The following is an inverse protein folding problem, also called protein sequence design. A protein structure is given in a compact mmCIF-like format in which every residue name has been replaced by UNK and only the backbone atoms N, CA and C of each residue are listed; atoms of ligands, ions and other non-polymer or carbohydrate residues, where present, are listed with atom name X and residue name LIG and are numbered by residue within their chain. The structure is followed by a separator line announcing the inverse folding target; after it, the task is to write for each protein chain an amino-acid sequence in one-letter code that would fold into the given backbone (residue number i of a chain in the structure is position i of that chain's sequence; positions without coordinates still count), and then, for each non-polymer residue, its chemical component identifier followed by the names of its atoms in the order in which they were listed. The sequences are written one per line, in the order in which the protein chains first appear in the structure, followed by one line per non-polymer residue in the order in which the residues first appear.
data_IF_549547826102
#
_entry.id   IF_549547826102
#
_cell.length_a   1.000
_cell.length_b   1.000
_cell.length_c   1.000
_cell.angle_alpha   90.00
_cell.angle_beta   90.00
_cell.angle_gamma   90.00
#
_symmetry.space_group_name_H-M   'P 1'
#
loop_
_entity.id
_entity.type
_entity.pdbx_description
1 polymer ?
#
# COMPACT_ATOMS: atom_id res chain seq x y z
N UNK A 1 7.79 5.33 -9.52
CA UNK A 1 6.69 6.60 -10.05
C UNK A 1 7.33 7.58 -9.16
N UNK A 2 7.60 8.94 -9.73
CA UNK A 2 7.41 9.94 -8.73
C UNK A 2 6.14 10.23 -8.19
N UNK A 3 6.56 11.01 -6.95
CA UNK A 3 5.70 11.76 -6.18
C UNK A 3 5.74 13.07 -5.67
N UNK A 4 4.60 13.67 -5.09
CA UNK A 4 4.91 15.48 -4.77
C UNK A 4 3.65 15.61 -4.28
N UNK A 5 3.45 16.19 -3.09
CA UNK A 5 2.89 16.77 -2.46
C UNK A 5 2.89 18.50 -2.14
N UNK A 6 2.14 19.46 -2.51
CA UNK A 6 2.62 20.55 -2.18
C UNK A 6 1.79 20.81 -1.53
N UNK A 7 2.14 21.46 0.31
CA UNK A 7 0.73 21.93 0.69
C UNK A 7 -0.67 21.31 1.13
N UNK A 8 -0.10 20.36 0.71
CA UNK A 8 -1.85 19.11 0.93
C UNK A 8 -2.56 18.72 2.34
N UNK A 9 -3.91 19.27 2.26
CA UNK A 9 -4.26 19.42 3.40
C UNK A 9 -5.82 18.45 2.94
N UNK A 10 -5.67 17.88 3.80
CA UNK A 10 -7.40 16.77 3.90
C UNK A 10 -8.02 17.47 5.43
N UNK A 11 -9.62 17.75 4.90
CA UNK A 11 -10.42 18.13 6.16
C UNK A 11 -11.61 17.12 6.04
N UNK A 12 -11.97 16.39 6.76
CA UNK A 12 -13.18 16.01 7.08
C UNK A 12 -14.33 16.88 7.78
N UNK A 13 -15.10 17.87 6.76
CA UNK A 13 -15.73 18.52 8.16
C UNK A 13 -17.17 18.04 8.57
N UNK A 14 -17.95 17.31 8.08
CA UNK A 14 -18.86 15.93 8.70
C UNK A 14 -18.37 15.77 10.14
N UNK A 15 -17.02 15.20 9.97
CA UNK A 15 -16.24 15.15 11.68
C UNK A 15 -15.79 16.26 12.10
N UNK A 16 -15.48 17.35 11.43
CA UNK A 16 -14.52 17.95 12.50
C UNK A 16 -13.20 17.55 12.53
N UNK A 17 -12.53 16.49 11.56
CA UNK A 17 -11.38 16.60 11.51
C UNK A 17 -10.65 16.76 10.64
N UNK A 18 -9.21 17.52 10.53
CA UNK A 18 -8.33 17.44 10.04
C UNK A 18 -7.29 16.72 9.91
N UNK A 19 -7.37 15.40 9.11
CA UNK A 19 -6.51 14.40 8.52
C UNK A 19 -4.91 15.03 7.99
N UNK A 20 -4.85 15.71 7.37
CA UNK A 20 -3.48 16.33 6.96
C UNK A 20 -3.64 17.67 6.95
N UNK A 21 -2.39 18.59 7.49
CA UNK A 21 -2.09 19.74 7.69
C UNK A 21 -1.25 20.45 7.14
N UNK A 22 -1.51 20.82 5.36
CA UNK A 22 -0.13 21.23 4.81
C UNK A 22 1.09 20.44 4.62
N UNK A 23 1.31 19.17 4.47
CA UNK A 23 1.88 18.11 4.08
C UNK A 23 2.66 18.84 2.89
N UNK A 24 3.68 18.57 3.07
CA UNK A 24 5.13 18.62 1.76
C UNK A 24 5.61 17.54 2.01
N UNK A 25 6.04 16.62 0.68
CA UNK A 25 6.21 15.68 0.36
C UNK A 25 6.63 15.36 -0.90
N UNK A 26 8.01 14.88 -1.09
CA UNK A 26 8.64 14.40 -2.37
C UNK A 26 9.16 12.91 -2.17
N UNK A 27 9.12 12.04 -2.77
CA UNK A 27 9.17 10.62 -3.21
C UNK A 27 9.42 10.12 -4.37
N UNK A 28 11.14 10.09 -4.55
CA UNK A 28 11.34 9.66 -5.92
C UNK A 28 11.63 8.55 -6.45
N UNK A 29 11.35 8.15 -7.97
CA UNK A 29 11.12 7.01 -8.48
C UNK A 29 12.26 6.07 -8.03
N UNK A 30 11.37 4.56 -7.81
CA UNK A 30 12.17 3.78 -6.90
C UNK A 30 12.29 3.99 -5.65
N UNK A 31 11.96 4.85 -4.91
CA UNK A 31 12.47 4.92 -3.95
C UNK A 31 11.31 4.65 -2.47
N UNK A 32 12.20 3.29 -1.65
CA UNK A 32 11.27 2.53 -0.80
C UNK A 32 11.00 3.68 1.05
N UNK A 33 10.10 4.10 1.23
CA UNK A 33 9.39 4.97 2.09
C UNK A 33 8.64 4.20 3.16
N UNK A 34 9.25 4.41 4.74
CA UNK A 34 8.51 3.96 5.86
C UNK A 34 7.49 4.85 5.83
N UNK A 35 6.26 5.00 6.52
CA UNK A 35 5.50 6.15 6.90
C UNK A 35 4.82 6.04 8.01
N UNK A 36 5.84 6.21 9.12
CA UNK A 36 5.81 6.25 10.63
C UNK A 36 4.31 7.17 11.04
N UNK A 37 4.30 6.66 12.36
CA UNK A 37 3.42 7.65 13.40
C UNK A 37 1.98 6.93 13.98
N UNK A 38 1.94 7.20 14.96
CA UNK A 38 0.76 7.02 15.94
C UNK A 38 -0.59 6.41 14.63
N UNK A 39 -1.41 5.62 15.87
CA UNK A 39 -2.72 5.52 14.92
C UNK A 39 -3.75 7.04 14.85
N UNK A 40 -4.36 7.15 14.00
CA UNK A 40 -4.94 8.60 13.51
C UNK A 40 -3.87 9.77 13.25
N UNK A 41 -2.87 9.42 12.90
CA UNK A 41 -1.32 10.67 12.35
C UNK A 41 -1.66 10.80 10.63
N UNK A 42 -2.97 10.23 10.14
CA UNK A 42 -3.37 10.85 8.72
C UNK A 42 -2.16 9.92 7.70
N UNK A 43 -1.64 9.01 7.76
CA UNK A 43 -0.90 8.08 7.45
C UNK A 43 -1.79 7.04 6.02
N UNK A 44 -3.28 6.57 6.39
CA UNK A 44 -3.94 5.89 5.73
C UNK A 44 -4.85 6.93 5.03
N UNK A 45 -5.12 8.67 5.43
CA UNK A 45 -5.48 9.50 4.53
C UNK A 45 -4.67 9.95 3.78
N UNK A 46 -3.10 9.97 3.62
CA UNK A 46 -2.02 10.42 2.76
C UNK A 46 -2.45 9.29 1.53
N UNK A 47 -2.35 7.59 2.07
CA UNK A 47 -2.08 6.95 1.21
C UNK A 47 -3.04 6.94 0.19
N UNK A 48 -4.58 7.20 0.78
CA UNK A 48 -6.08 7.45 0.10
C UNK A 48 -5.81 8.34 -1.48
N UNK A 49 -4.97 9.77 -0.66
CA UNK A 49 -4.76 11.12 -1.09
C UNK A 49 -4.45 10.85 -2.42
N UNK A 50 -3.21 9.76 -2.01
CA UNK A 50 -2.22 9.78 -3.58
C UNK A 50 -2.94 8.81 -4.74
N UNK A 51 -3.95 7.66 -4.22
CA UNK A 51 -4.67 6.79 -5.20
C UNK A 51 -5.88 8.43 -5.33
N UNK A 52 -6.28 8.86 -5.24
CA UNK A 52 -7.51 9.82 -5.67
C UNK A 52 -8.51 9.49 -5.50
N UNK A 53 -8.53 8.36 -4.15
CA UNK A 53 -9.83 8.10 -3.69
C UNK A 53 -10.28 9.35 -2.34
N UNK A 54 -9.08 9.92 -1.75
CA UNK A 54 -10.03 11.57 -0.76
C UNK A 54 -9.46 12.49 -1.73
N UNK A 55 -10.04 13.32 -1.85
CA UNK A 55 -9.52 14.37 -2.58
C UNK A 55 -8.96 15.76 -1.58
N UNK A 56 -7.80 16.54 -1.90
CA UNK A 56 -7.66 17.25 -1.01
C UNK A 56 -8.58 18.64 -0.82
N UNK A 57 -8.20 19.34 0.36
CA UNK A 57 -9.42 20.43 0.55
C UNK A 57 -8.41 21.76 -0.05
N UNK A 58 -7.13 21.58 0.30
CA UNK A 58 -6.27 22.47 -0.72
C UNK A 58 -4.58 22.09 -0.76
N UNK A 59 -4.08 22.79 -1.46
CA UNK A 59 -2.45 21.70 -1.75
C UNK A 59 -2.92 21.30 -3.54
N UNK A 60 -1.32 20.53 -3.37
CA UNK A 60 -1.24 19.80 -4.92
C UNK A 60 -0.72 18.44 -4.63
N UNK A 61 -1.31 17.30 -5.52
CA UNK A 61 -0.86 16.29 -5.50
C UNK A 61 -0.38 15.81 -6.61
N UNK A 62 1.04 15.30 -7.02
CA UNK A 62 1.05 14.58 -8.64
C UNK A 62 1.44 13.24 -7.94
N UNK A 63 1.35 12.32 -9.21
CA UNK A 63 2.16 11.29 -8.78
C UNK A 63 2.46 10.65 -10.66
N UNK A 64 3.56 10.46 -10.31
CA UNK A 64 4.45 10.39 -12.18
C UNK A 64 4.20 11.36 -13.11
N UNK A 65 3.36 12.61 -12.51
CA UNK A 65 3.26 13.70 -12.95
C UNK A 65 1.65 13.50 -13.03
N UNK A 66 1.01 12.84 -13.08
CA UNK A 66 -0.61 13.10 -13.40
C UNK A 66 -1.38 13.54 -11.87
N UNK A 67 -2.39 14.01 -12.36
CA UNK A 67 -3.12 14.54 -11.22
C UNK A 67 -4.13 13.58 -10.72
N UNK A 68 -4.00 13.09 -9.79
CA UNK A 68 -5.28 12.10 -9.48
C UNK A 68 -6.72 12.89 -9.10
N UNK A 69 -6.75 13.90 -9.59
CA UNK A 69 -7.80 14.59 -9.52
C UNK A 69 -7.98 15.62 -10.40
N UNK A 70 -7.40 15.20 -11.74
CA UNK A 70 -7.89 15.57 -12.71
C UNK A 70 -9.05 14.96 -14.09
N UNK A 71 -8.43 14.41 -15.09
CA UNK A 71 -8.87 13.71 -15.71
C UNK A 71 -10.02 12.26 -15.25
N UNK A 72 -10.62 11.93 -15.68
CA UNK A 72 -10.92 10.18 -15.49
C UNK A 72 -9.64 9.13 -16.30
N UNK A 73 -9.03 9.73 -16.88
CA UNK A 73 -8.29 8.96 -17.32
C UNK A 73 -6.63 8.78 -16.89
N UNK A 74 -6.45 10.35 -16.42
CA UNK A 74 -5.37 10.19 -15.13
C UNK A 74 -5.63 9.45 -14.46
N UNK A 75 -6.72 9.47 -13.66
CA UNK A 75 -6.87 8.26 -12.56
C UNK A 75 -6.95 7.13 -12.81
N UNK A 76 -7.57 6.66 -14.21
CA UNK A 76 -7.29 5.24 -14.64
C UNK A 76 -5.91 4.80 -14.77
N UNK A 77 -5.49 5.36 -15.45
CA UNK A 77 -3.51 5.49 -15.78
C UNK A 77 -3.08 4.79 -14.47
N UNK A 78 -2.87 6.26 -13.36
CA UNK A 78 -2.57 5.92 -12.31
C UNK A 78 -2.84 4.89 -10.98
N UNK A 79 -4.46 4.24 -10.80
CA UNK A 79 -4.63 3.25 -10.02
C UNK A 79 -4.45 2.07 -10.80
N UNK A 80 -4.35 2.24 -12.62
CA UNK A 80 -3.66 1.07 -13.27
C UNK A 80 -2.37 0.72 -13.18
N UNK A 81 -1.59 1.52 -12.46
CA UNK A 81 -0.18 1.03 -12.52
C UNK A 81 0.31 1.33 -10.79
N UNK A 82 -1.05 1.11 -9.95
CA UNK A 82 -0.54 1.31 -8.69
C UNK A 82 -0.76 -0.17 -7.73
N UNK A 83 -0.21 -0.91 -7.34
CA UNK A 83 -0.83 -2.16 -6.63
C UNK A 83 -0.68 -1.20 -4.64
N UNK A 84 -1.87 -1.86 -4.08
CA UNK A 84 -2.27 -1.96 -2.65
C UNK A 84 -2.55 -2.70 -2.02
N UNK A 85 -1.88 -2.93 -0.59
CA UNK A 85 -1.88 -3.72 0.25
C UNK A 85 -2.62 -2.49 1.40
N UNK A 86 -4.06 -3.27 1.78
CA UNK A 86 -4.33 -2.06 2.86
C UNK A 86 -4.67 -3.14 4.36
N UNK A 87 -4.77 -2.86 4.94
CA UNK A 87 -4.72 -3.49 6.65
C UNK A 87 -5.52 -4.38 6.76
N UNK A 88 -6.66 -4.13 5.89
CA UNK A 88 -7.95 -5.54 5.93
C UNK A 88 -7.52 -6.25 4.32
N UNK A 89 -7.62 -7.53 4.82
CA UNK A 89 -6.90 -7.89 3.48
C UNK A 89 -8.31 -8.04 1.76
N UNK A 90 -9.35 -7.23 2.57
CA UNK A 90 -10.24 -6.75 1.19
C UNK A 90 -10.37 -7.38 -0.20
N UNK A 91 -10.58 -8.95 0.41
CA UNK A 91 -10.10 -10.41 -0.78
C UNK A 91 -11.95 -10.33 -1.08
N UNK A 92 -12.46 -10.82 -1.97
CA UNK A 92 -14.10 -10.83 -2.09
C UNK A 92 -14.16 -12.29 -2.07
N UNK A 93 -15.17 -12.39 -1.05
CA UNK A 93 -16.01 -13.49 -0.51
C UNK A 93 -16.15 -14.33 -1.32
N UNK A 94 -16.82 -15.18 -1.55
CA UNK A 94 -17.56 -16.30 -1.94
C UNK A 94 -15.94 -16.67 -3.39
N UNK A 95 -15.06 -16.38 -3.86
CA UNK A 95 -14.48 -16.02 -4.84
C UNK A 95 -12.95 -16.89 -4.31
N UNK A 96 -12.40 -17.83 -5.64
CA UNK A 96 -11.29 -18.83 -4.97
C UNK A 96 -9.93 -17.68 -4.90
N UNK A 97 -9.15 -17.81 -4.09
CA UNK A 97 -7.78 -17.03 -4.11
C UNK A 97 -7.00 -16.94 -5.17
N UNK A 98 -6.78 -17.44 -6.33
CA UNK A 98 -6.71 -17.57 -7.29
C UNK A 98 -6.97 -16.29 -8.56
N UNK A 99 -8.73 -16.34 -8.43
CA UNK A 99 -9.60 -15.21 -9.12
C UNK A 99 -9.24 -13.86 -8.21
N UNK A 100 -9.37 -14.08 -6.87
CA UNK A 100 -8.80 -12.37 -5.81
C UNK A 100 -7.68 -12.07 -6.36
N UNK A 101 -6.67 -13.20 -6.78
CA UNK A 101 -5.34 -12.66 -6.79
C UNK A 101 -5.28 -11.66 -8.22
N UNK A 102 -5.78 -12.03 -9.07
CA UNK A 102 -6.06 -12.11 -10.84
C UNK A 102 -7.02 -11.08 -10.75
N UNK A 103 -7.74 -10.55 -9.58
CA UNK A 103 -8.86 -9.48 -10.20
C UNK A 103 -8.27 -8.14 -10.25
N UNK A 104 -6.70 -7.97 -9.63
CA UNK A 104 -6.20 -6.34 -9.70
C UNK A 104 -5.85 -6.37 -11.51
N UNK A 105 -5.65 -7.39 -12.27
CA UNK A 105 -5.23 -7.01 -13.66
C UNK A 105 -6.91 -6.53 -14.50
N UNK A 106 -7.63 -6.94 -13.97
CA UNK A 106 -8.87 -6.51 -14.84
C UNK A 106 -9.37 -5.73 -15.35
N UNK A 107 -8.80 -4.51 -15.17
CA UNK A 107 -8.90 -2.95 -15.63
C UNK A 107 -7.78 -3.79 -17.12
N UNK A 108 -6.93 -4.38 -17.50
CA UNK A 108 -6.50 -4.81 -18.90
C UNK A 108 -7.26 -5.98 -19.47
N UNK A 109 -8.46 -6.69 -19.19
CA UNK A 109 -8.83 -7.67 -19.32
C UNK A 109 -10.11 -6.99 -20.87
N UNK A 110 -9.34 -7.51 -22.03
CA UNK A 110 -10.58 -7.96 -23.36
C UNK A 110 -11.45 -9.32 -23.13
N UNK A 111 -12.50 -9.16 -23.38
CA UNK A 111 -14.11 -10.28 -23.67
C UNK A 111 -13.60 -11.79 -23.25
N UNK A 112 -12.34 -11.73 -24.09
CA UNK A 112 -11.81 -13.06 -23.74
C UNK A 112 -11.26 -13.66 -22.39
N UNK A 113 -10.72 -12.70 -21.82
CA UNK A 113 -10.21 -12.51 -20.43
C UNK A 113 -11.25 -12.91 -19.65
N UNK A 114 -12.00 -11.85 -19.88
CA UNK A 114 -13.41 -11.95 -18.98
C UNK A 114 -13.98 -13.21 -18.84
N UNK A 115 -14.38 -14.26 -19.89
CA UNK A 115 -14.51 -15.39 -20.41
C UNK A 115 -13.85 -16.43 -19.15
N UNK A 116 -12.82 -16.64 -19.42
CA UNK A 116 -11.63 -17.18 -18.79
C UNK A 116 -11.57 -17.20 -17.61
N UNK A 117 -11.79 -16.20 -17.17
CA UNK A 117 -11.52 -15.49 -15.38
C UNK A 117 -13.02 -16.17 -14.88
N UNK A 118 -14.65 -16.15 -15.72
CA UNK A 118 -15.35 -16.69 -14.99
C UNK A 118 -15.98 -17.93 -14.69
N UNK A 119 -14.75 -18.77 -15.62
CA UNK A 119 -14.78 -19.63 -15.88
C UNK A 119 -13.47 -20.86 -14.81
N UNK A 120 -12.62 -19.80 -14.11
CA UNK A 120 -12.00 -19.93 -13.02
C UNK A 120 -10.59 -20.32 -13.64
N UNK A 121 -10.26 -20.11 -15.08
CA UNK A 121 -8.76 -19.47 -15.34
C UNK A 121 -8.51 -18.07 -15.06
N UNK A 122 -6.80 -18.47 -15.88
CA UNK A 122 -6.43 -16.91 -15.22
C UNK A 122 -5.61 -16.63 -17.21
N UNK A 123 -6.02 -15.46 -17.02
CA UNK A 123 -4.90 -15.02 -18.51
C UNK A 123 -3.64 -15.11 -18.78
N UNK A 124 -3.46 -15.71 -20.27
CA UNK A 124 -2.24 -16.39 -20.32
C UNK A 124 -0.83 -15.57 -19.77
N UNK A 125 -1.17 -13.84 -19.94
CA UNK A 125 0.38 -13.24 -19.80
C UNK A 125 0.38 -12.87 -18.28
N UNK A 126 -0.53 -13.95 -17.38
CA UNK A 126 -0.53 -13.35 -16.09
C UNK A 126 -0.32 -14.82 -15.68
N UNK A 127 -0.57 -15.73 -16.10
CA UNK A 127 -0.25 -17.14 -15.28
C UNK A 127 0.98 -17.62 -15.08
N UNK A 128 2.25 -17.59 -15.48
CA UNK A 128 3.53 -17.72 -15.55
C UNK A 128 4.08 -16.89 -13.84
N UNK A 129 3.77 -15.13 -13.79
CA UNK A 129 3.55 -14.59 -12.97
C UNK A 129 3.27 -14.64 -11.43
N UNK A 130 1.40 -15.29 -11.52
CA UNK A 130 1.18 -15.54 -10.85
C UNK A 130 1.59 -17.01 -9.76
N UNK A 131 1.92 -18.18 -10.58
CA UNK A 131 2.82 -19.15 -10.21
C UNK A 131 3.67 -18.97 -9.63
N UNK A 132 5.07 -18.10 -10.02
CA UNK A 132 6.05 -17.50 -9.26
C UNK A 132 6.03 -16.83 -8.03
N UNK A 133 4.62 -15.95 -7.72
CA UNK A 133 4.45 -15.18 -6.91
C UNK A 133 4.09 -16.14 -5.73
N UNK A 134 2.66 -16.87 -6.19
CA UNK A 134 2.69 -18.08 -5.32
C UNK A 134 3.31 -19.00 -4.40
N UNK A 135 4.21 -19.26 -5.24
CA UNK A 135 5.21 -20.74 -5.00
C UNK A 135 6.67 -19.62 -4.16
N UNK A 136 6.73 -18.17 -4.56
CA UNK A 136 7.36 -17.62 -3.60
C UNK A 136 7.09 -17.58 -2.15
N UNK A 137 5.29 -17.49 -1.97
CA UNK A 137 4.84 -17.15 -0.82
C UNK A 137 4.39 -18.05 -0.25
N UNK A 138 4.31 -19.13 -0.67
CA UNK A 138 3.77 -20.42 -0.28
C UNK A 138 2.57 -20.97 0.26
N UNK A 139 2.07 -20.12 -1.37
CA UNK A 139 0.21 -20.46 -0.95
C UNK A 139 -0.46 -21.19 -2.80
N UNK A 140 0.94 -21.43 -3.52
CA UNK A 140 0.34 -22.22 -4.53
C UNK A 140 -0.61 -23.41 -4.65
N UNK A 141 -0.78 -23.97 -3.72
CA UNK A 141 -1.22 -25.23 -3.09
C UNK A 141 -3.16 -24.53 -2.60
N UNK A 142 -2.91 -23.12 -2.22
CA UNK A 142 -4.43 -22.78 -1.17
C UNK A 142 -4.91 -21.59 -3.11
N UNK A 143 -3.93 -21.76 -4.02
CA UNK A 143 -5.20 -21.16 -5.01
C UNK A 143 -6.53 -21.39 -5.89
N UNK A 144 -6.77 -22.54 -5.56
CA UNK A 144 -7.78 -23.18 -5.93
C UNK A 144 -9.38 -23.30 -4.44
N UNK A 145 -8.48 -22.81 -3.70
CA UNK A 145 -9.39 -22.49 -2.14
C UNK A 145 -10.42 -21.45 -2.22
N UNK A 146 -11.55 -21.25 -1.52
CA UNK A 146 -12.43 -19.89 -1.46
C UNK A 146 -11.87 -19.23 -0.16
N UNK A 147 -11.66 -17.88 -0.37
CA UNK A 147 -11.14 -16.73 0.63
C UNK A 147 -11.46 -17.46 1.83
N UNK A 148 -12.73 -17.52 2.17
CA UNK A 148 -13.21 -17.46 3.80
C UNK A 148 -12.63 -19.04 4.19
N UNK A 149 -12.12 -20.01 3.56
CA UNK A 149 -11.52 -21.28 4.04
C UNK A 149 -9.73 -20.98 4.10
N UNK A 150 -9.50 -19.79 4.03
CA UNK A 150 -7.98 -19.64 4.17
C UNK A 150 -7.68 -19.33 5.40
N UNK A 151 -6.51 -19.35 5.94
CA UNK A 151 -6.11 -19.15 7.54
C UNK A 151 -5.76 -17.51 6.94
N UNK A 152 -5.53 -16.48 7.90
CA UNK A 152 -5.40 -15.34 8.02
C UNK A 152 -3.72 -14.78 6.83
N UNK A 153 -3.30 -15.23 7.87
CA UNK A 153 -1.57 -15.40 6.56
C UNK A 153 -1.79 -16.00 5.64
N UNK A 154 -2.34 -16.77 5.15
CA UNK A 154 -2.80 -17.23 3.89
C UNK A 154 -3.33 -15.94 3.37
N UNK A 155 -5.11 -15.28 3.58
CA UNK A 155 -5.47 -14.59 2.96
C UNK A 155 -4.80 -13.32 2.68
N UNK A 156 -3.56 -12.61 3.61
CA UNK A 156 -2.73 -11.80 3.75
C UNK A 156 -1.44 -11.97 2.66
N UNK A 157 -0.98 -13.28 2.30
CA UNK A 157 -0.10 -13.49 1.22
C UNK A 157 -0.89 -13.47 0.00
N UNK A 158 -2.39 -13.80 -0.27
CA UNK A 158 -3.02 -13.45 -1.22
C UNK A 158 -3.72 -11.86 -1.81
N UNK A 159 -3.45 -11.20 -1.00
CA UNK A 159 -3.90 -9.83 -1.14
C UNK A 159 -2.15 -9.09 -1.50
N UNK A 160 -1.83 -9.89 -0.91
CA UNK A 160 0.03 -8.83 -1.39
C UNK A 160 0.15 -9.55 -2.58
N UNK A 161 0.02 -10.95 -3.46
CA UNK A 161 0.25 -11.32 -4.35
C UNK A 161 -0.74 -10.29 -5.69
N UNK A 162 -1.91 -10.14 -5.16
CA UNK A 162 -3.08 -9.31 -6.12
C UNK A 162 -2.19 -7.99 -6.15
N UNK A 163 -1.84 -7.72 -5.34
CA UNK A 163 -1.46 -5.90 -5.29
C UNK A 163 0.36 -5.93 -6.16
N UNK A 164 1.05 -7.11 -6.49
CA UNK A 164 2.04 -7.36 -7.08
C UNK A 164 2.17 -8.27 -8.59
N UNK A 165 0.72 -8.64 -8.83
CA UNK A 165 0.56 -9.22 -9.61
C UNK A 165 0.61 -8.20 -11.11
N UNK A 166 0.10 -7.17 -11.14
CA UNK A 166 -0.09 -6.32 -12.10
C UNK A 166 1.52 -5.99 -12.80
N UNK A 167 2.07 -5.93 -11.71
CA UNK A 167 4.07 -5.28 -11.80
C UNK A 167 3.73 -3.70 -11.75
N UNK A 168 3.22 -3.26 -10.54
CA UNK A 168 2.85 -2.03 -9.97
C UNK A 168 4.06 -0.76 -10.28
N UNK A 169 4.24 0.16 -10.82
CA UNK A 169 5.15 1.12 -10.60
C UNK A 169 5.25 2.23 -9.27
N UNK A 170 3.90 1.46 -8.92
CA UNK A 170 4.01 2.70 -7.39
C UNK A 170 2.79 1.46 -6.70
N UNK A 171 3.73 1.20 -5.03
CA UNK A 171 3.25 -0.03 -4.30
C UNK A 171 2.72 0.81 -3.08
N UNK A 172 1.87 0.79 -2.40
CA UNK A 172 1.08 1.64 -1.02
C UNK A 172 0.87 -0.19 -0.41
N UNK A 173 1.52 0.28 1.06
CA UNK A 173 0.99 -0.27 2.13
C UNK A 173 0.70 -0.34 3.06
N UNK A 174 -0.47 -0.45 3.40
CA UNK A 174 -1.29 0.37 4.66
C UNK A 174 -1.36 -0.59 6.15
N UNK A 175 -0.19 -0.56 6.62
CA UNK A 175 -0.24 -1.02 7.94
C UNK A 175 0.21 -3.13 7.43
N UNK A 176 0.92 -3.31 6.88
CA UNK A 176 0.22 -4.57 6.28
C UNK A 176 0.92 -5.55 7.28
N UNK A 177 1.90 -5.61 7.99
CA UNK A 177 2.23 -6.63 9.40
C UNK A 177 1.27 -6.31 10.33
N UNK A 178 0.36 -5.54 10.63
CA UNK A 178 -0.42 -5.73 11.62
C UNK A 178 -1.48 -7.17 11.50
N UNK A 179 -1.19 -7.81 13.06
CA UNK A 179 -1.86 -8.77 13.43
C UNK A 179 -0.87 -10.14 13.02
N UNK A 180 0.33 -10.06 12.63
CA UNK A 180 1.05 -10.62 11.86
C UNK A 180 1.96 -11.09 13.34
N UNK A 181 2.69 -12.47 13.19
CA UNK A 181 3.75 -13.17 14.47
C UNK A 181 5.11 -12.04 13.54
N UNK A 182 5.94 -12.15 14.55
CA UNK A 182 7.21 -11.07 13.94
C UNK A 182 8.06 -11.76 13.02
N UNK A 183 8.07 -13.42 12.83
CA UNK A 183 9.10 -14.04 11.45
C UNK A 183 8.33 -13.63 10.28
N UNK A 184 6.70 -13.51 10.47
CA UNK A 184 5.58 -13.57 8.94
C UNK A 184 5.51 -11.55 8.93
N UNK A 185 5.65 -11.14 9.88
CA UNK A 185 5.85 -9.67 9.89
C UNK A 185 7.09 -8.98 8.56
N UNK A 186 7.93 -9.56 9.24
CA UNK A 186 9.57 -9.45 8.92
C UNK A 186 9.91 -10.04 7.09
N UNK A 187 8.76 -11.24 7.05
CA UNK A 187 8.82 -11.78 5.43
C UNK A 187 7.79 -10.88 4.58
N UNK A 188 6.27 -10.63 5.23
CA UNK A 188 5.68 -9.39 4.13
C UNK A 188 6.82 -8.00 3.88
N UNK A 189 7.18 -7.19 4.46
CA UNK A 189 8.05 -6.10 4.46
C UNK A 189 9.01 -6.79 3.73
N UNK A 190 9.82 -7.76 3.49
CA UNK A 190 10.77 -8.09 2.69
C UNK A 190 10.19 -8.15 1.35
N UNK A 191 9.20 -9.27 1.36
CA UNK A 191 8.33 -9.26 0.00
C UNK A 191 7.90 -7.73 -1.21
N UNK A 192 7.36 -7.26 -0.08
CA UNK A 192 6.78 -5.48 -0.52
C UNK A 192 8.13 -4.93 -1.21
N UNK A 193 9.65 -5.20 -0.40
CA UNK A 193 10.35 -4.54 -0.73
C UNK A 193 11.53 -4.68 -1.84
N UNK A 194 11.32 -6.37 -2.30
CA UNK A 194 11.72 -6.73 -3.03
C UNK A 194 10.98 -6.94 -4.50
N UNK A 195 9.52 -6.05 -4.31
CA UNK A 195 9.28 -6.14 -5.68
C UNK A 195 10.03 -4.90 -6.38
N UNK A 196 10.22 -5.66 -7.73
CA UNK A 196 10.77 -5.02 -8.84
C UNK A 196 10.62 -3.41 -9.30
N UNK A 197 11.64 -2.59 -8.69
CA UNK A 197 11.49 -1.02 -9.38
C UNK A 197 10.38 -0.44 -9.38
N UNK A 198 9.62 -0.96 -7.90
CA UNK A 198 8.17 0.31 -8.04
C UNK A 198 8.94 0.80 -6.88
N UNK A 199 8.47 1.90 -6.57
CA UNK A 199 8.23 3.07 -5.78
C UNK A 199 7.50 2.74 -4.59
N UNK A 200 7.90 2.57 -3.61
CA UNK A 200 7.59 1.74 -2.17
C UNK A 200 6.86 2.84 -1.16
N UNK A 201 5.71 2.72 -0.47
CA UNK A 201 5.67 3.50 0.24
C UNK A 201 4.82 2.93 1.82
N UNK A 202 5.27 2.46 2.60
CA UNK A 202 4.56 1.24 3.42
C UNK A 202 4.32 2.30 5.20
N UNK A 203 2.86 2.19 5.30
CA UNK A 203 2.65 2.82 7.16
C UNK A 203 2.74 1.81 7.51
N UNK A 204 2.68 2.36 9.00
CA UNK A 204 3.26 1.40 9.99
C UNK A 204 3.38 2.03 11.30
N UNK A 205 2.86 1.82 12.29
CA UNK A 205 3.24 2.38 13.46
C UNK A 205 4.22 1.76 14.40
N UNK A 206 5.02 0.37 13.72
CA UNK A 206 6.16 -0.33 14.58
C UNK A 206 7.71 0.39 13.88
N UNK A 207 8.00 0.69 15.16
CA UNK A 207 9.35 1.30 15.08
C UNK A 207 10.57 0.07 14.25
N UNK A 208 10.06 -0.78 14.06
CA UNK A 208 10.97 -2.18 14.41
C UNK A 208 10.86 -2.37 12.96
N UNK A 209 9.94 -2.06 12.07
CA UNK A 209 9.38 -2.15 10.83
C UNK A 209 10.42 -1.37 9.54
N UNK A 210 9.67 0.14 10.36
CA UNK A 210 10.20 1.35 10.22
C UNK A 210 11.94 1.54 9.85
N UNK A 211 12.47 1.16 10.69
CA UNK A 211 14.01 1.49 10.30
C UNK A 211 14.13 0.11 9.47
N UNK A 212 13.54 -0.88 8.98
CA UNK A 212 14.17 -1.34 8.01
C UNK A 212 14.44 -0.87 6.30
N UNK A 213 14.08 1.04 6.50
CA UNK A 213 13.69 1.58 5.22
C UNK A 213 14.73 2.55 4.97
N UNK A 214 15.03 2.51 4.31
CA UNK A 214 16.54 3.68 4.17
C UNK A 214 16.03 5.30 4.28
N UNK A 215 14.41 5.16 4.19
CA UNK A 215 14.22 6.77 4.63
C UNK A 215 13.16 6.54 5.26
N UNK A 216 12.38 7.23 6.24
CA UNK A 216 11.12 7.46 7.25
C UNK A 216 10.81 8.91 7.33
N UNK A 217 9.36 8.99 6.63
CA UNK A 217 8.61 10.01 7.04
C UNK A 217 7.53 10.10 8.01
N UNK A 218 7.77 10.49 9.14
CA UNK A 218 6.96 10.50 10.00
C UNK A 218 5.94 11.62 9.78
N UNK A 219 4.59 11.11 10.61
CA UNK A 219 3.32 11.89 10.55
C UNK A 219 2.85 12.17 12.02
N UNK A 220 2.24 13.13 12.44
CA UNK A 220 1.79 13.59 13.44
C UNK A 220 0.77 14.25 13.57
N UNK A 221 -0.11 14.00 13.91
CA UNK A 221 -1.80 15.05 13.87
C UNK A 221 -1.56 16.21 12.63
N UNK A 222 -1.44 14.94 11.13
CA UNK A 222 -1.82 15.20 10.17
C UNK A 222 -0.75 16.29 9.52
N UNK A 223 0.79 15.84 10.13
CA UNK A 223 1.90 16.99 9.81
C UNK A 223 3.15 16.33 10.30
N UNK A 224 3.84 15.99 8.23
CA UNK A 224 5.33 15.50 8.34
C UNK A 224 6.08 16.15 9.89
N UNK A 225 6.31 15.28 10.98
CA UNK A 225 7.16 15.73 11.87
C UNK A 225 8.56 15.16 12.10
N UNK A 226 9.07 14.54 10.75
CA UNK A 226 10.16 13.89 10.95
C UNK A 226 10.36 13.59 9.31
N UNK A 227 11.80 13.55 8.56
CA UNK A 227 11.93 12.82 7.06
C UNK A 227 13.47 12.73 7.30
N UNK A 228 14.00 11.42 7.00
CA UNK A 228 15.14 10.98 6.91
C UNK A 228 15.52 9.63 7.20
N UNK A 229 16.94 9.08 7.01
CA UNK A 229 17.60 7.98 6.86
C UNK A 229 17.09 7.30 8.40
N UNK A 230 16.73 7.83 9.13
CA UNK A 230 16.96 6.92 11.18
C UNK A 230 16.37 7.93 11.95
N UNK A 231 16.04 7.47 12.48
CA UNK A 231 15.28 7.74 13.97
C UNK A 231 16.17 7.64 14.96
N UNK A 232 16.78 9.01 15.88
CA UNK A 232 17.28 8.77 17.23
C UNK A 232 16.55 8.57 18.18
N UNK A 233 16.86 8.71 19.83
CA UNK A 233 15.46 8.70 20.63
C UNK A 233 14.95 9.76 20.71
N UNK A 234 15.24 11.04 20.30
CA UNK A 234 14.72 12.66 20.32
C UNK A 234 13.48 12.20 19.25
N UNK A 235 13.65 12.00 18.08
CA UNK A 235 13.02 12.00 16.71
C UNK A 235 11.81 11.16 17.29
N UNK A 236 11.84 9.77 17.87
CA UNK A 236 10.71 8.95 18.42
C UNK A 236 10.04 9.45 19.51
N UNK A 237 10.14 10.11 20.72
CA UNK A 237 9.73 11.39 21.68
C UNK A 237 9.10 12.32 20.85
N UNK A 238 9.66 12.74 20.14
CA UNK A 238 8.89 14.21 19.07
C UNK A 238 7.74 13.17 18.15
N UNK A 239 8.24 12.38 17.76
CA UNK A 239 6.38 11.81 16.80
C UNK A 239 5.23 11.03 17.71
N UNK A 240 5.52 10.38 18.96
CA UNK A 240 4.57 10.22 19.87
C UNK A 240 4.45 10.34 20.90
N UNK A 241 5.36 12.12 21.26
CA UNK A 241 4.60 12.47 22.22
C UNK A 241 5.00 12.35 23.71
N UNK A 242 5.64 11.35 23.83
CA UNK A 242 6.23 10.42 24.91
C UNK A 242 7.66 11.13 25.62
N UNK A 243 7.78 11.93 26.46
CA UNK A 243 8.78 11.94 27.34
C UNK A 243 9.08 10.51 28.00
N UNK A 244 9.91 9.59 27.49
CA UNK A 244 10.74 8.82 28.63
C UNK A 244 9.65 7.37 28.15
N UNK A 245 9.86 6.41 26.80
CA UNK A 245 10.06 5.39 26.74
C UNK A 245 11.26 4.59 26.39
N UNK A 246 11.69 4.65 28.04
CA UNK A 246 12.88 3.30 27.85
C UNK A 246 12.37 2.46 28.10
N UNK A 247 12.87 1.32 27.20
CA UNK A 247 12.83 -0.40 27.78
C UNK A 247 12.97 -1.12 26.55
#
# INVERSE_FOLDING_TARGET
MRLELAGATVDFPAQGVRALAGVDLVVEEGEQVALLGPSGSGKTTLLRLLLGAVRPSSGRVRVAGLDPFGTPQELHRLRRASGVVWQRDDLVPGLSARINAVMATAPTWGPRDWLMVLTGGVPARYAERLRALSRCHGVDACLPTRVERLSGGQRRRIALIRALLPGPGLLLADEPTTGLDPPAAVAAVEALRCADAATLILSTHDLGVARRFPRIVALRKGRVSFDGPGLCQQDVERIYGVAGVAS
#
